data_IF_218607872295
#
_entry.id   IF_218607872295
#
_cell.length_a   1.000
_cell.length_b   1.000
_cell.length_c   1.000
_cell.angle_alpha   90.00
_cell.angle_beta   90.00
_cell.angle_gamma   90.00
#
_symmetry.space_group_name_H-M   'P 1'
#
loop_
_entity.id
_entity.type
_entity.pdbx_description
1 polymer ?
#
# COMPACT_ATOMS: atom_id res chain seq x y z
N UNK A 1 22.04 22.69 53.42
CA UNK A 1 21.96 22.71 51.86
C UNK A 1 22.52 21.20 51.37
N UNK A 2 21.16 20.81 50.83
CA UNK A 2 21.32 19.25 50.23
C UNK A 2 20.44 19.53 48.48
N UNK A 3 20.89 19.44 47.84
CA UNK A 3 20.13 19.52 46.20
C UNK A 3 20.16 17.52 45.93
N UNK A 4 18.79 17.48 46.02
CA UNK A 4 18.61 16.09 45.34
C UNK A 4 18.02 16.23 43.77
N UNK A 5 19.46 15.50 43.04
CA UNK A 5 18.80 15.32 41.86
C UNK A 5 18.50 14.13 41.83
N UNK A 6 17.20 14.64 40.87
CA UNK A 6 16.22 13.67 40.55
C UNK A 6 16.85 13.25 38.71
N UNK A 7 16.74 12.07 38.58
CA UNK A 7 16.86 11.32 37.65
C UNK A 7 15.80 11.71 36.64
N UNK A 8 15.54 11.71 35.16
CA UNK A 8 14.82 11.86 34.48
C UNK A 8 14.13 10.29 34.24
N UNK A 9 12.78 10.22 33.97
CA UNK A 9 12.43 8.76 33.52
C UNK A 9 12.56 8.35 32.02
N UNK A 10 13.09 6.94 32.23
CA UNK A 10 13.29 6.54 30.69
C UNK A 10 11.53 5.83 30.23
N UNK A 11 11.18 6.73 28.85
CA UNK A 11 10.16 6.51 28.37
C UNK A 11 10.54 4.94 27.35
N UNK A 12 10.86 3.86 27.66
CA UNK A 12 10.31 3.01 27.76
C UNK A 12 8.33 2.38 27.08
N UNK A 13 8.27 1.57 26.28
CA UNK A 13 6.84 1.36 26.28
C UNK A 13 6.73 -0.50 26.77
N UNK A 14 6.13 -0.47 27.86
CA UNK A 14 6.51 -1.74 28.36
C UNK A 14 6.01 -3.15 27.43
N UNK A 15 5.47 -2.80 26.59
CA UNK A 15 5.59 -3.80 25.28
C UNK A 15 6.48 -4.14 24.84
N UNK A 16 8.22 -3.42 24.59
CA UNK A 16 9.04 -3.54 24.22
C UNK A 16 9.75 -4.87 24.59
N UNK A 17 9.74 -5.93 24.45
CA UNK A 17 10.29 -6.84 24.01
C UNK A 17 11.71 -6.91 23.16
N UNK A 18 12.53 -6.68 23.65
CA UNK A 18 14.30 -7.30 22.60
C UNK A 18 13.69 -8.05 21.74
N UNK A 19 14.23 -7.39 20.54
CA UNK A 19 14.18 -7.92 19.31
C UNK A 19 14.60 -9.86 19.15
N UNK A 20 13.69 -10.38 18.85
CA UNK A 20 14.04 -12.07 18.47
C UNK A 20 14.80 -12.22 17.40
N UNK A 21 16.03 -12.72 17.69
CA UNK A 21 17.10 -12.51 16.18
C UNK A 21 16.17 -12.20 14.57
N UNK A 22 16.52 -11.56 13.89
CA UNK A 22 15.75 -11.56 12.69
C UNK A 22 16.12 -12.89 11.77
N UNK A 23 14.63 -13.47 11.58
CA UNK A 23 15.07 -14.71 10.87
C UNK A 23 15.94 -14.12 9.08
N UNK A 24 16.36 -15.01 8.69
CA UNK A 24 16.77 -15.21 7.89
C UNK A 24 16.27 -14.44 6.50
N UNK A 25 17.11 -13.86 5.66
CA UNK A 25 15.77 -12.70 4.69
C UNK A 25 14.76 -13.76 4.00
N UNK A 26 13.71 -13.78 4.21
CA UNK A 26 12.53 -14.20 3.59
C UNK A 26 13.05 -13.56 2.37
N UNK A 27 12.99 -13.98 0.87
CA UNK A 27 13.19 -13.69 0.05
C UNK A 27 11.81 -13.43 -0.23
N UNK A 28 11.47 -12.34 -0.63
CA UNK A 28 10.27 -11.45 -0.76
C UNK A 28 9.38 -12.02 -2.12
N UNK A 29 8.15 -11.82 -1.82
CA UNK A 29 7.32 -12.20 -2.77
C UNK A 29 7.87 -12.42 -4.31
N UNK A 30 8.68 -13.20 -4.63
CA UNK A 30 9.52 -13.97 -5.70
C UNK A 30 8.62 -12.81 -7.23
N UNK A 31 9.64 -11.89 -7.60
CA UNK A 31 9.03 -11.00 -8.53
C UNK A 31 8.58 -11.77 -9.73
N UNK A 32 9.52 -13.44 -9.53
CA UNK A 32 9.01 -14.14 -10.96
C UNK A 32 7.51 -14.85 -10.26
N UNK A 33 6.96 -14.52 -9.13
CA UNK A 33 5.94 -15.27 -9.01
C UNK A 33 4.56 -14.10 -9.42
N UNK A 34 4.80 -12.78 -8.88
CA UNK A 34 4.10 -11.83 -9.94
C UNK A 34 3.88 -12.15 -10.90
N UNK A 35 5.19 -12.20 -12.02
CA UNK A 35 5.38 -12.40 -13.20
C UNK A 35 4.84 -13.56 -13.95
N UNK A 36 4.71 -15.03 -12.85
CA UNK A 36 4.29 -15.81 -13.69
C UNK A 36 2.59 -15.86 -13.30
N UNK A 37 2.35 -15.13 -11.80
CA UNK A 37 0.59 -15.12 -12.40
C UNK A 37 0.25 -13.90 -13.18
N UNK A 38 1.02 -12.96 -13.59
CA UNK A 38 0.87 -12.13 -14.90
C UNK A 38 0.76 -12.81 -16.07
N UNK A 39 1.99 -13.78 -16.30
CA UNK A 39 1.67 -14.26 -17.41
C UNK A 39 0.85 -15.45 -17.62
N UNK A 40 -0.09 -15.91 -16.57
CA UNK A 40 -1.24 -16.93 -16.17
C UNK A 40 -2.53 -16.55 -16.53
N UNK A 41 -2.47 -15.35 -16.21
CA UNK A 41 -3.81 -13.81 -15.96
C UNK A 41 -4.38 -14.21 -17.36
N UNK A 42 -5.80 -14.73 -17.12
CA UNK A 42 -6.16 -14.76 -18.44
C UNK A 42 -6.71 -13.43 -18.89
N UNK A 43 -6.20 -13.74 -19.94
CA UNK A 43 -6.01 -12.31 -21.07
C UNK A 43 -7.51 -11.11 -21.59
N UNK A 44 -8.48 -11.75 -20.57
CA UNK A 44 -10.07 -11.02 -20.48
C UNK A 44 -9.70 -10.12 -19.64
N UNK A 45 -10.99 -9.11 -20.03
CA UNK A 45 -11.28 -8.02 -19.08
C UNK A 45 -11.69 -8.41 -17.61
N UNK A 46 -11.14 -7.55 -16.69
CA UNK A 46 -11.30 -7.78 -15.11
C UNK A 46 -12.82 -7.68 -14.87
N UNK A 47 -13.32 -8.46 -14.28
CA UNK A 47 -15.34 -8.37 -14.50
C UNK A 47 -15.60 -8.60 -12.70
N UNK A 48 -16.46 -7.91 -12.56
CA UNK A 48 -17.26 -8.16 -11.52
C UNK A 48 -17.68 -9.51 -11.03
N UNK A 49 -17.70 -10.16 -10.13
CA UNK A 49 -17.36 -11.63 -9.52
C UNK A 49 -17.99 -12.00 -8.15
N UNK A 50 -18.35 -10.91 -7.52
CA UNK A 50 -18.78 -10.68 -5.92
C UNK A 50 -20.29 -9.99 -5.81
N UNK A 51 -21.00 -11.05 -6.00
CA UNK A 51 -22.97 -10.26 -6.00
C UNK A 51 -23.38 -10.09 -4.89
N UNK A 52 -23.18 -11.35 -3.76
CA UNK A 52 -23.85 -11.72 -2.75
C UNK A 52 -22.97 -12.60 -1.89
N UNK A 53 -23.59 -13.06 -1.14
CA UNK A 53 -22.64 -13.54 0.25
C UNK A 53 -21.88 -15.56 -0.16
N UNK A 54 -22.93 -15.79 -1.11
CA UNK A 54 -22.02 -17.38 -1.58
C UNK A 54 -20.95 -16.89 -2.34
N UNK A 55 -20.89 -15.76 -3.44
CA UNK A 55 -19.87 -15.79 -4.27
C UNK A 55 -18.72 -15.28 -3.88
N UNK A 56 -18.79 -14.48 -2.14
CA UNK A 56 -17.97 -13.79 -1.40
C UNK A 56 -17.08 -15.17 -0.80
N UNK A 57 -18.45 -16.39 -0.02
CA UNK A 57 -17.33 -17.10 0.03
C UNK A 57 -16.58 -18.28 -0.94
N UNK A 58 -17.07 -17.87 -1.93
CA UNK A 58 -16.40 -18.48 -3.26
C UNK A 58 -14.95 -17.74 -3.41
N UNK A 59 -15.06 -16.19 -3.23
CA UNK A 59 -13.51 -15.31 -3.63
C UNK A 59 -12.22 -15.63 -2.48
N UNK A 60 -13.33 -16.17 -0.94
CA UNK A 60 -11.97 -16.48 0.32
C UNK A 60 -11.85 -17.61 0.47
N UNK A 61 -12.04 -18.63 -0.66
CA UNK A 61 -10.97 -20.06 -1.10
C UNK A 61 -10.57 -19.85 -2.31
N UNK A 62 -10.40 -18.45 -3.05
CA UNK A 62 -9.92 -18.56 -4.92
C UNK A 62 -8.57 -18.42 -4.57
N UNK A 63 -7.25 -18.55 -5.52
CA UNK A 63 -6.23 -18.34 -5.57
C UNK A 63 -5.99 -17.18 -5.46
N UNK A 64 -6.77 -15.84 -5.66
CA UNK A 64 -6.59 -14.50 -6.04
C UNK A 64 -6.59 -14.00 -4.62
N UNK A 65 -7.99 -14.25 -3.76
CA UNK A 65 -7.74 -13.67 -2.47
C UNK A 65 -6.30 -14.40 -1.81
N UNK A 66 -6.34 -16.02 -1.96
CA UNK A 66 -4.69 -15.76 -1.55
C UNK A 66 -3.66 -15.16 -1.70
N UNK A 67 -3.10 -15.18 -3.05
CA UNK A 67 -2.11 -13.78 -3.60
C UNK A 67 -2.34 -13.25 -2.95
N UNK A 68 -3.00 -12.40 -2.88
CA UNK A 68 -3.47 -10.97 -1.83
C UNK A 68 -3.47 -10.62 -0.49
N UNK A 69 -3.46 -12.02 0.35
CA UNK A 69 -3.15 -11.59 1.65
C UNK A 69 -1.96 -12.33 1.86
N UNK A 70 -1.24 -12.94 0.84
CA UNK A 70 -0.18 -13.51 0.88
C UNK A 70 0.53 -11.99 0.63
N UNK A 71 0.78 -11.50 -0.43
CA UNK A 71 1.34 -10.30 -0.56
C UNK A 71 1.65 -9.35 0.45
N UNK A 72 -0.02 -9.21 1.12
CA UNK A 72 0.02 -7.97 2.68
C UNK A 72 1.24 -8.53 3.86
N UNK A 73 0.91 -10.33 4.00
CA UNK A 73 1.62 -10.52 4.94
C UNK A 73 3.20 -9.90 4.85
N UNK A 74 3.50 -10.38 3.15
CA UNK A 74 5.07 -10.47 3.31
C UNK A 74 5.33 -8.99 3.45
N UNK A 75 4.56 -7.91 2.23
CA UNK A 75 4.79 -6.27 3.15
C UNK A 75 5.19 -6.00 4.43
N UNK A 76 4.02 -6.24 5.12
CA UNK A 76 3.88 -6.48 6.62
C UNK A 76 5.33 -6.79 7.20
N UNK A 77 6.07 -7.84 7.03
CA UNK A 77 6.91 -8.46 7.47
C UNK A 77 8.58 -7.70 7.37
N UNK A 78 8.17 -7.37 5.93
CA UNK A 78 9.42 -6.82 5.36
C UNK A 78 9.48 -5.18 5.92
N UNK A 79 8.49 -4.77 6.67
CA UNK A 79 8.73 -3.35 7.11
C UNK A 79 9.08 -3.33 8.71
N UNK A 80 8.87 -4.64 9.50
CA UNK A 80 9.09 -4.75 10.71
C UNK A 80 10.46 -3.91 11.27
N UNK A 81 10.38 -2.96 12.06
CA UNK A 81 11.52 -2.63 12.39
C UNK A 81 12.36 -1.47 11.45
N UNK A 82 11.97 -1.12 10.25
CA UNK A 82 12.42 -0.27 9.45
C UNK A 82 11.99 1.19 10.07
N UNK A 83 12.49 1.70 9.97
CA UNK A 83 12.76 3.51 9.29
C UNK A 83 11.81 3.80 7.96
N UNK A 84 11.03 4.52 7.90
CA UNK A 84 10.95 5.42 6.67
C UNK A 84 11.95 5.93 6.09
N UNK A 85 12.88 7.02 6.65
CA UNK A 85 14.37 7.70 6.10
C UNK A 85 15.06 6.83 6.17
N UNK A 86 15.26 5.09 6.07
CA UNK A 86 15.83 4.22 6.07
C UNK A 86 16.43 4.63 4.12
N UNK A 87 17.34 4.09 3.97
CA UNK A 87 17.84 4.15 2.21
C UNK A 87 17.15 2.52 1.94
N UNK A 88 16.31 2.72 0.55
CA UNK A 88 16.15 1.94 0.06
C UNK A 88 16.50 1.89 -1.06
N UNK A 89 16.69 0.33 -2.07
CA UNK A 89 17.60 0.53 -3.31
C UNK A 89 15.99 0.91 -4.48
N UNK A 90 16.39 2.14 -4.94
CA UNK A 90 16.00 2.55 -6.06
C UNK A 90 16.18 1.61 -7.16
N UNK A 91 14.92 0.98 -7.45
CA UNK A 91 14.76 0.22 -8.99
C UNK A 91 13.80 0.89 -9.55
N UNK A 92 14.39 0.46 -10.94
CA UNK A 92 13.35 1.28 -12.45
C UNK A 92 11.78 1.72 -12.08
N UNK A 93 11.31 0.61 -11.54
CA UNK A 93 10.02 0.33 -11.65
C UNK A 93 9.02 1.05 -10.55
N UNK A 94 9.94 1.30 -9.34
CA UNK A 94 9.95 2.10 -8.46
C UNK A 94 9.62 3.56 -8.94
N UNK A 95 10.40 4.30 -9.98
CA UNK A 95 10.53 5.57 -10.05
C UNK A 95 9.47 5.58 -11.19
N UNK A 96 9.16 4.40 -12.25
CA UNK A 96 8.28 4.69 -12.94
C UNK A 96 6.78 4.89 -12.22
N UNK A 97 6.85 3.62 -10.99
CA UNK A 97 5.26 4.34 -10.58
C UNK A 97 5.02 5.34 -9.45
N UNK A 98 6.64 6.18 -8.85
CA UNK A 98 6.37 7.30 -8.55
C UNK A 98 6.11 8.46 -9.29
N UNK A 99 6.65 8.66 -10.72
CA UNK A 99 6.36 9.48 -11.61
C UNK A 99 4.77 9.77 -11.91
N UNK A 100 3.90 8.06 -12.66
CA UNK A 100 2.20 8.26 -12.48
C UNK A 100 2.14 8.85 -11.31
N UNK A 101 2.46 8.67 -9.94
CA UNK A 101 1.55 9.51 -8.75
C UNK A 101 1.87 10.77 -8.68
N UNK A 102 2.89 11.15 -9.21
CA UNK A 102 3.36 12.78 -9.16
C UNK A 102 2.65 13.21 -10.20
N UNK A 103 2.74 13.06 -11.20
CA UNK A 103 1.33 13.36 -12.14
C UNK A 103 0.14 13.49 -11.58
N UNK A 104 -0.44 12.64 -10.96
CA UNK A 104 -1.73 12.20 -10.96
C UNK A 104 -2.15 13.63 -9.55
N UNK A 105 -0.77 13.43 -8.94
CA UNK A 105 -0.76 14.77 -7.92
C UNK A 105 -1.16 16.26 -8.40
N UNK A 106 -0.01 16.18 -9.39
CA UNK A 106 0.20 17.27 -10.32
C UNK A 106 -1.39 18.14 -10.91
N UNK A 107 -2.17 17.05 -11.31
CA UNK A 107 -3.57 17.05 -11.86
C UNK A 107 -4.73 17.85 -10.69
N UNK A 108 -4.27 17.28 -9.44
CA UNK A 108 -5.19 18.20 -8.32
C UNK A 108 -4.81 19.53 -8.38
N UNK A 109 -4.10 20.19 -8.56
CA UNK A 109 -3.82 21.75 -8.61
C UNK A 109 -4.35 22.31 -9.80
N UNK A 110 -4.09 21.23 -11.06
CA UNK A 110 -4.64 21.71 -12.24
C UNK A 110 -6.63 21.47 -12.45
N UNK A 111 -6.64 20.83 -11.60
CA UNK A 111 -8.21 20.49 -11.44
C UNK A 111 -8.91 21.27 -10.16
N UNK A 112 -8.33 22.62 -10.03
CA UNK A 112 -9.49 23.16 -8.71
C UNK A 112 -10.92 22.36 -8.51
N UNK A 113 -11.08 22.45 -7.09
CA UNK A 113 -12.61 22.55 -6.68
C UNK A 113 -13.26 23.67 -7.29
N UNK A 114 -14.53 22.91 -7.88
CA UNK A 114 -15.44 23.85 -8.37
C UNK A 114 -16.57 24.41 -7.47
N UNK A 115 -17.01 25.88 -7.49
CA UNK A 115 -17.84 26.29 -6.89
C UNK A 115 -19.31 25.36 -7.01
N UNK A 116 -20.18 24.87 -5.54
CA UNK A 116 -21.06 23.88 -6.17
C UNK A 116 -21.66 24.06 -4.90
N UNK A 117 -22.66 23.76 -4.49
CA UNK A 117 -23.33 23.38 -2.98
C UNK A 117 -23.01 21.60 -2.50
N UNK A 118 -22.45 21.64 -1.51
CA UNK A 118 -21.50 21.01 -0.64
C UNK A 118 -22.18 20.02 0.12
N UNK A 119 -23.36 18.79 -0.36
CA UNK A 119 -24.21 17.90 0.27
C UNK A 119 -23.01 17.12 -0.31
N UNK A 120 -22.35 16.30 -1.19
CA UNK A 120 -21.11 15.51 -1.37
C UNK A 120 -20.21 15.93 -1.89
N UNK A 121 -19.67 14.49 -2.55
CA UNK A 121 -18.12 15.11 -3.13
C UNK A 121 -17.56 16.18 -3.86
N UNK A 122 -16.93 17.11 -4.77
CA UNK A 122 -16.97 17.88 -5.51
C UNK A 122 -16.99 17.22 -6.40
N UNK A 123 -17.93 17.79 -7.41
CA UNK A 123 -17.60 17.55 -8.79
C UNK A 123 -16.20 17.49 -10.06
N UNK A 124 -15.20 18.09 -9.55
CA UNK A 124 -13.85 18.33 -9.74
C UNK A 124 -13.23 16.83 -10.08
N UNK A 125 -13.47 15.96 -8.72
CA UNK A 125 -13.10 14.82 -9.17
C UNK A 125 -13.33 13.79 -10.62
N UNK A 126 -14.70 14.09 -11.01
CA UNK A 126 -15.01 13.52 -11.99
C UNK A 126 -13.98 13.86 -13.47
N UNK A 127 -13.61 15.06 -13.18
CA UNK A 127 -12.49 15.79 -14.53
C UNK A 127 -11.48 14.83 -14.09
N UNK A 128 -10.91 15.14 -13.04
CA UNK A 128 -9.58 14.26 -12.32
C UNK A 128 -9.62 12.84 -13.01
N UNK A 129 -10.99 11.79 -12.76
CA UNK A 129 -11.07 10.84 -13.22
C UNK A 129 -11.32 10.06 -14.46
N UNK A 130 -12.00 11.41 -15.28
CA UNK A 130 -12.16 11.38 -17.18
C UNK A 130 -10.23 11.31 -17.05
N UNK A 131 -9.66 12.21 -16.67
CA UNK A 131 -8.37 12.55 -17.09
C UNK A 131 -7.21 10.99 -16.98
N UNK A 132 -7.50 10.02 -15.28
CA UNK A 132 -6.73 9.53 -14.79
C UNK A 132 -7.30 8.33 -16.48
N UNK A 133 -8.83 7.72 -16.60
CA UNK A 133 -8.95 6.66 -17.36
C UNK A 133 -8.80 6.58 -18.51
N UNK A 134 -8.30 8.37 -19.47
CA UNK A 134 -7.96 8.96 -20.93
C UNK A 134 -6.23 8.10 -20.87
N UNK A 135 -5.71 7.80 -19.57
CA UNK A 135 -4.07 7.60 -19.91
C UNK A 135 -4.17 6.31 -19.26
N UNK A 136 -4.99 5.75 -18.73
CA UNK A 136 -4.68 4.08 -18.33
C UNK A 136 -4.86 3.40 -19.41
#
# INVERSE_FOLDING_TARGET
SSLTTMQPASTRAPWAHEPSAVPPAVQGLLLAEARRAAATASSGPLTKRIHDQRSLTRWKHSQAHQSIISFISQLGDAVVGRRLSEPCDERPILASILAEFEAMSEWVDQIPPIQQSMRYGNKAFKTWHERLVERA
#
